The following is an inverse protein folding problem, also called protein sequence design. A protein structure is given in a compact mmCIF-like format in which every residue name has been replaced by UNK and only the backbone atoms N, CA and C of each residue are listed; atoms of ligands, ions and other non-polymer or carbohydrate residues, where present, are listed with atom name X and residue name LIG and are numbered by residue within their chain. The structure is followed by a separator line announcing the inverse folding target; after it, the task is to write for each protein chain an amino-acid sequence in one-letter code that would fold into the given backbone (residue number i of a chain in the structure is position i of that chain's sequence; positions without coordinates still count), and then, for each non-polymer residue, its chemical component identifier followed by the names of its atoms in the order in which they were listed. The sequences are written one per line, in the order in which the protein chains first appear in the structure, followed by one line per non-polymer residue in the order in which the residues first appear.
data_IF_309824273529
#
_entry.id   IF_309824273529
#
_cell.length_a   1.000
_cell.length_b   1.000
_cell.length_c   1.000
_cell.angle_alpha   90.00
_cell.angle_beta   90.00
_cell.angle_gamma   90.00
#
_symmetry.space_group_name_H-M   'P 1'
#
loop_
_entity.id
_entity.type
_entity.pdbx_description
1 polymer ?
#
# COMPACT_ATOMS: atom_id res chain seq x y z
N UNK A 1 9.56 -39.50 -45.46
CA UNK A 1 9.72 -38.08 -45.19
C UNK A 1 8.66 -37.29 -45.32
N UNK A 2 7.15 -37.75 -45.63
CA UNK A 2 6.05 -37.37 -45.90
C UNK A 2 5.65 -37.09 -44.33
N UNK A 3 6.24 -38.69 -43.47
CA UNK A 3 5.77 -38.42 -41.73
C UNK A 3 6.12 -37.82 -40.87
N UNK A 4 7.23 -37.24 -41.02
CA UNK A 4 8.39 -36.65 -40.15
C UNK A 4 7.69 -34.76 -40.49
N UNK A 5 7.11 -34.45 -42.00
CA UNK A 5 6.65 -33.11 -41.63
C UNK A 5 4.99 -33.27 -41.07
N UNK A 6 4.67 -34.24 -41.42
CA UNK A 6 3.23 -34.00 -40.43
C UNK A 6 3.27 -34.44 -38.54
N UNK A 7 4.52 -35.14 -38.51
CA UNK A 7 4.75 -34.79 -37.17
C UNK A 7 5.50 -33.71 -36.82
N UNK A 8 5.87 -32.94 -37.74
CA UNK A 8 6.68 -31.74 -37.32
C UNK A 8 5.65 -30.71 -37.50
N UNK A 9 4.23 -30.75 -38.37
CA UNK A 9 3.37 -29.96 -38.10
C UNK A 9 2.30 -29.86 -36.92
N UNK A 10 2.36 -31.24 -36.65
CA UNK A 10 1.54 -31.71 -34.88
C UNK A 10 2.47 -30.80 -33.38
N UNK A 11 3.20 -31.01 -33.96
CA UNK A 11 4.19 -30.69 -32.45
C UNK A 11 4.12 -29.02 -32.59
N UNK A 12 4.45 -28.28 -33.84
CA UNK A 12 4.13 -27.00 -33.51
C UNK A 12 2.85 -26.51 -33.37
N UNK A 13 2.12 -26.93 -34.17
CA UNK A 13 0.71 -26.28 -33.72
C UNK A 13 0.32 -27.07 -31.81
N UNK A 14 0.91 -28.01 -31.28
CA UNK A 14 0.85 -28.12 -29.72
C UNK A 14 1.38 -27.52 -29.19
N UNK A 15 2.56 -26.70 -29.43
CA UNK A 15 3.29 -25.26 -28.91
C UNK A 15 2.71 -24.27 -29.07
N UNK A 16 2.00 -23.95 -29.89
CA UNK A 16 1.46 -22.69 -30.43
C UNK A 16 0.31 -23.09 -29.70
N UNK A 17 -0.77 -23.87 -29.44
CA UNK A 17 -1.89 -23.90 -28.06
C UNK A 17 -0.85 -23.66 -27.31
N UNK A 18 -0.15 -24.34 -26.54
CA UNK A 18 0.56 -24.14 -25.13
C UNK A 18 0.71 -22.55 -24.71
N UNK A 19 1.57 -21.76 -25.75
CA UNK A 19 1.93 -20.53 -25.75
C UNK A 19 0.19 -20.03 -25.39
N UNK A 20 -0.22 -20.06 -26.40
CA UNK A 20 -1.22 -19.18 -26.81
C UNK A 20 -2.28 -19.52 -25.11
N UNK A 21 -2.35 -20.43 -24.57
CA UNK A 21 -3.05 -20.67 -23.90
C UNK A 21 -2.37 -19.85 -22.01
N UNK A 22 -0.84 -20.01 -22.16
CA UNK A 22 -0.50 -19.43 -21.22
C UNK A 22 -0.68 -17.63 -21.40
N UNK A 23 -0.50 -17.20 -22.84
CA UNK A 23 -0.74 -15.98 -22.88
C UNK A 23 -2.50 -15.65 -22.24
N UNK A 24 -3.36 -16.36 -22.58
CA UNK A 24 -4.86 -15.91 -22.14
C UNK A 24 -4.83 -16.62 -20.35
N UNK A 25 -4.17 -17.15 -19.74
CA UNK A 25 -3.93 -17.30 -18.67
C UNK A 25 -2.81 -15.58 -17.32
N UNK A 26 -2.08 -15.55 -18.73
CA UNK A 26 -1.22 -14.11 -17.93
C UNK A 26 -2.31 -12.98 -18.07
N UNK A 27 -3.47 -13.07 -19.14
CA UNK A 27 -4.26 -11.76 -19.40
C UNK A 27 -5.49 -11.74 -18.30
N UNK A 28 -5.80 -12.76 -18.16
CA UNK A 28 -7.32 -13.51 -17.42
C UNK A 28 -6.40 -13.12 -15.71
N UNK A 29 -5.34 -12.87 -15.11
CA UNK A 29 -4.74 -12.96 -13.96
C UNK A 29 -4.52 -11.62 -13.97
N UNK A 30 -3.87 -10.80 -14.71
CA UNK A 30 -3.53 -9.29 -14.97
C UNK A 30 -5.21 -8.36 -14.57
N UNK A 31 -6.57 -8.87 -15.24
CA UNK A 31 -7.34 -8.58 -15.35
C UNK A 31 -8.06 -8.54 -14.26
N UNK A 32 -7.91 -9.96 -13.36
CA UNK A 32 -8.39 -10.18 -11.45
C UNK A 32 -7.26 -9.41 -10.84
N UNK A 33 -6.20 -8.95 -11.05
CA UNK A 33 -5.78 -8.31 -10.16
C UNK A 33 -6.04 -6.76 -10.13
N UNK A 34 -6.20 -6.45 -11.50
CA UNK A 34 -6.59 -5.37 -11.97
C UNK A 34 -8.35 -4.63 -11.18
N UNK A 35 -9.35 -5.68 -11.09
CA UNK A 35 -10.37 -5.71 -10.39
C UNK A 35 -10.40 -5.72 -8.92
N UNK A 36 -9.72 -6.73 -8.55
CA UNK A 36 -9.15 -6.65 -6.74
C UNK A 36 -8.54 -5.34 -6.36
N UNK A 37 -7.81 -4.36 -7.34
CA UNK A 37 -6.98 -3.42 -6.80
C UNK A 37 -8.05 -2.02 -6.64
N UNK A 38 -9.38 -2.47 -8.21
CA UNK A 38 -10.40 -1.54 -8.66
C UNK A 38 -11.39 -1.36 -6.98
N UNK A 39 -11.65 -2.71 -6.18
CA UNK A 39 -13.11 -2.56 -5.79
C UNK A 39 -11.83 -2.82 -3.78
N UNK A 40 -10.43 -2.96 -3.75
CA UNK A 40 -10.07 -2.50 -2.87
C UNK A 40 -10.25 -0.80 -2.32
N UNK A 41 -9.86 0.01 -3.69
CA UNK A 41 -10.32 1.61 -3.80
C UNK A 41 -11.41 1.70 -3.20
N UNK A 42 -12.50 0.98 -4.04
CA UNK A 42 -13.59 1.73 -3.73
C UNK A 42 -14.06 1.29 -2.56
N UNK A 43 -13.46 0.33 -1.78
CA UNK A 43 -13.61 -0.06 -0.09
C UNK A 43 -12.96 1.19 0.51
N UNK A 44 -11.75 1.58 -0.17
CA UNK A 44 -11.65 2.93 0.84
C UNK A 44 -12.01 3.98 0.69
N UNK A 45 -12.97 4.35 -0.48
CA UNK A 45 -13.70 5.95 -0.92
C UNK A 45 -15.41 5.42 0.13
N UNK A 46 -15.25 4.64 0.63
CA UNK A 46 -16.65 4.66 1.14
C UNK A 46 -16.80 4.32 3.11
N UNK A 47 -15.43 4.15 3.54
CA UNK A 47 -14.71 4.78 4.50
C UNK A 47 -15.06 6.17 5.04
N UNK A 48 -15.36 6.38 6.46
CA UNK A 48 -15.36 7.40 7.06
C UNK A 48 -13.93 7.70 7.42
N UNK A 49 -13.41 8.81 7.61
CA UNK A 49 -11.45 9.06 8.16
C UNK A 49 -11.16 8.03 9.11
N UNK A 50 -12.30 8.04 10.21
CA UNK A 50 -12.17 7.53 11.19
C UNK A 50 -11.76 5.74 10.99
N UNK A 51 -12.95 5.30 10.28
CA UNK A 51 -13.10 3.76 9.79
C UNK A 51 -11.21 3.31 8.81
N UNK A 52 -10.87 4.48 8.18
CA UNK A 52 -10.06 4.08 7.75
C UNK A 52 -8.37 4.42 8.69
N UNK A 53 -8.27 5.04 9.95
CA UNK A 53 -7.37 4.93 10.92
C UNK A 53 -7.60 3.56 11.28
N UNK A 54 -8.73 2.78 11.73
CA UNK A 54 -8.92 1.53 12.34
C UNK A 54 -8.17 0.68 11.79
N UNK A 55 -8.69 0.54 10.10
CA UNK A 55 -7.71 0.03 9.03
C UNK A 55 -6.59 0.12 9.13
N UNK A 56 -5.94 1.33 8.71
CA UNK A 56 -4.43 1.37 9.24
C UNK A 56 -3.88 0.68 10.27
N UNK A 57 -4.52 0.91 11.30
CA UNK A 57 -3.93 -0.01 13.03
C UNK A 57 -3.92 -1.29 12.27
N UNK A 58 -5.43 -1.45 12.11
CA UNK A 58 -5.25 -3.20 11.72
C UNK A 58 -4.18 -4.04 10.74
N UNK A 59 -4.18 -2.96 9.93
CA UNK A 59 -3.39 -3.21 8.86
C UNK A 59 -1.70 -3.89 9.19
N UNK A 60 -1.34 -2.45 10.06
CA UNK A 60 0.10 -2.61 10.79
C UNK A 60 0.50 -3.75 11.58
N UNK A 61 -1.01 -4.08 12.32
CA UNK A 61 -1.33 -5.43 13.52
C UNK A 61 -0.51 -6.32 12.22
N UNK A 62 -1.25 -6.94 11.23
CA UNK A 62 -0.83 -7.99 10.44
C UNK A 62 -0.31 -7.93 10.00
N UNK A 63 0.54 -6.91 9.28
CA UNK A 63 1.54 -7.03 7.93
C UNK A 63 3.37 -6.58 9.04
N UNK A 64 2.99 -5.96 10.06
CA UNK A 64 4.31 -5.66 10.99
C UNK A 64 4.57 -5.79 12.40
N UNK A 65 3.69 -6.56 13.05
CA UNK A 65 3.16 -7.39 14.12
C UNK A 65 3.25 -6.16 14.99
N UNK A 66 3.30 -4.58 15.00
CA UNK A 66 3.02 -3.91 15.76
C UNK A 66 1.76 -3.78 16.76
N UNK A 67 1.98 -3.41 18.06
CA UNK A 67 1.28 -3.14 18.93
C UNK A 67 0.23 -1.40 18.49
N UNK A 68 -0.65 -1.63 18.37
CA UNK A 68 -1.28 -0.09 17.76
C UNK A 68 -2.34 0.71 18.38
N UNK A 69 -2.32 1.58 18.86
CA UNK A 69 -3.48 2.52 19.58
C UNK A 69 -3.97 3.55 18.56
N UNK A 70 -5.31 4.00 18.02
CA UNK A 70 -6.04 4.59 17.53
C UNK A 70 -6.33 5.70 18.37
N UNK A 71 -5.34 7.07 18.71
CA UNK A 71 -5.52 8.20 19.23
C UNK A 71 -7.46 8.95 18.86
N UNK A 72 -7.73 9.61 20.25
CA UNK A 72 -9.01 10.26 20.49
C UNK A 72 -8.78 11.89 19.48
N UNK A 73 -9.58 12.02 18.31
CA UNK A 73 -9.65 13.16 17.15
C UNK A 73 -9.40 14.66 17.98
N UNK A 74 -9.40 14.73 18.91
CA UNK A 74 -8.90 16.38 19.62
C UNK A 74 -8.25 16.64 20.25
N UNK A 75 -6.91 16.09 20.53
CA UNK A 75 -5.61 16.09 21.37
C UNK A 75 -4.77 15.44 20.73
N UNK A 76 -4.33 15.24 19.86
CA UNK A 76 -3.74 13.95 18.97
C UNK A 76 -2.31 14.86 18.81
N UNK A 77 -2.26 15.90 18.46
CA UNK A 77 -0.38 16.83 18.29
C UNK A 77 -0.19 16.09 17.03
N UNK A 78 -1.02 15.93 15.87
CA UNK A 78 -0.16 15.59 14.47
C UNK A 78 0.07 14.24 14.41
N UNK A 79 -0.93 13.32 15.22
CA UNK A 79 -0.36 11.57 14.68
C UNK A 79 -1.92 11.03 15.47
N UNK A 80 -2.90 10.56 14.82
CA UNK A 80 -3.68 9.27 14.75
C UNK A 80 -3.48 8.40 15.43
N UNK A 81 -2.62 7.66 15.11
CA UNK A 81 -2.30 5.98 16.16
C UNK A 81 -0.82 6.17 16.35
N UNK A 82 -0.86 5.60 17.60
CA UNK A 82 0.47 5.79 18.45
C UNK A 82 1.01 3.75 18.09
N UNK A 83 1.95 3.63 18.10
CA UNK A 83 2.47 1.91 17.59
C UNK A 83 3.55 1.59 18.78
N UNK A 84 3.75 0.12 18.72
CA UNK A 84 4.87 0.03 19.18
C UNK A 84 5.77 -1.21 18.56
N UNK A 85 6.60 -1.01 18.03
CA UNK A 85 7.80 -2.28 17.65
C UNK A 85 8.49 -2.27 19.14
N UNK A 86 8.12 -3.76 19.84
CA UNK A 86 8.91 -4.30 20.54
C UNK A 86 8.85 -2.96 21.59
N UNK A 87 10.28 -2.26 22.32
CA UNK A 87 9.98 -0.97 23.20
C UNK A 87 9.80 0.22 22.40
N UNK A 88 10.65 0.47 20.75
CA UNK A 88 9.95 1.49 20.08
C UNK A 88 9.26 1.97 19.91
N UNK A 89 8.74 3.26 20.66
CA UNK A 89 7.49 3.83 19.72
C UNK A 89 7.71 4.67 18.83
N UNK A 90 6.59 4.70 18.21
CA UNK A 90 6.11 4.88 16.47
C UNK A 90 5.04 5.60 16.03
N UNK A 91 5.36 7.10 15.67
CA UNK A 91 4.05 8.16 15.36
C UNK A 91 3.48 7.57 13.66
N UNK A 92 2.31 7.73 13.62
CA UNK A 92 1.30 7.60 12.35
C UNK A 92 0.58 8.67 12.57
N UNK A 93 0.58 9.25 10.89
CA UNK A 93 -0.10 10.31 10.32
C UNK A 93 -1.25 9.33 9.31
N UNK A 94 -2.72 9.28 9.55
CA UNK A 94 -3.13 8.83 8.44
C UNK A 94 -4.12 9.97 7.48
N UNK A 95 -3.84 9.87 6.60
CA UNK A 95 -4.92 11.03 5.85
C UNK A 95 -5.78 10.10 5.25
N UNK A 96 -6.68 10.25 5.27
CA UNK A 96 -8.50 9.57 4.04
C UNK A 96 -8.54 10.80 3.25
N UNK A 97 -7.82 10.96 1.76
CA UNK A 97 -7.98 12.12 0.92
C UNK A 97 -8.39 11.38 -0.35
N UNK A 98 -8.89 12.45 -1.26
CA UNK A 98 -8.92 12.18 -2.76
C UNK A 98 -7.50 12.48 -3.56
N UNK A 99 -6.81 13.71 -3.35
CA UNK A 99 -5.89 14.26 -3.32
C UNK A 99 -4.63 13.62 -2.94
N UNK A 100 -3.41 13.90 -3.79
CA UNK A 100 -2.03 13.59 -2.92
C UNK A 100 -1.86 14.43 -1.88
N UNK A 101 -0.31 13.89 -0.90
CA UNK A 101 -1.03 13.96 0.18
C UNK A 101 1.16 15.12 -0.07
N UNK A 102 0.87 16.09 0.42
CA UNK A 102 2.24 17.31 0.10
C UNK A 102 2.97 17.27 0.95
N UNK A 103 4.58 17.76 0.64
CA UNK A 103 5.20 18.09 2.44
C UNK A 103 4.91 18.55 3.36
N UNK A 104 4.15 19.32 3.46
CA UNK A 104 3.90 20.00 4.65
C UNK A 104 3.17 19.43 5.86
N UNK A 105 2.52 18.36 5.12
CA UNK A 105 2.01 17.29 6.26
C UNK A 105 2.53 16.37 6.41
N UNK A 106 3.81 15.85 5.66
CA UNK A 106 5.12 15.40 6.74
C UNK A 106 5.87 16.14 7.48
N UNK A 107 5.95 17.15 7.43
CA UNK A 107 6.65 18.11 8.02
C UNK A 107 6.09 18.20 9.40
N UNK A 108 4.68 18.13 9.23
CA UNK A 108 4.10 18.23 10.29
C UNK A 108 4.49 17.17 11.43
N UNK A 109 3.97 15.93 10.49
CA UNK A 109 4.44 14.78 11.75
C UNK A 109 5.72 14.68 12.11
N UNK A 110 6.83 14.71 11.33
CA UNK A 110 8.08 15.16 11.60
C UNK A 110 8.27 16.01 13.18
N UNK A 111 7.29 17.36 12.97
CA UNK A 111 7.35 18.09 14.16
C UNK A 111 6.99 17.76 15.53
N UNK A 112 6.33 16.62 15.20
CA UNK A 112 5.45 16.12 16.45
C UNK A 112 6.31 14.92 17.22
N UNK A 113 6.95 14.14 16.05
CA UNK A 113 8.23 12.79 16.88
C UNK A 113 9.21 13.78 17.22
N UNK A 114 9.59 15.08 16.88
CA UNK A 114 10.96 15.85 17.08
C UNK A 114 10.50 16.02 18.83
N UNK A 115 9.49 16.87 18.55
CA UNK A 115 8.72 17.07 20.42
C UNK A 115 8.37 16.38 21.34
N UNK A 116 8.46 15.15 20.93
CA UNK A 116 8.34 13.92 22.04
C UNK A 116 9.63 12.83 21.53
N UNK A 117 10.69 13.34 21.44
CA UNK A 117 11.63 12.47 21.20
C UNK A 117 11.50 10.95 19.97
N UNK A 118 10.20 11.21 19.66
CA UNK A 118 9.69 9.65 18.26
C UNK A 118 10.86 9.48 17.43
N UNK A 119 11.59 8.65 17.15
CA UNK A 119 12.47 8.43 15.85
C UNK A 119 12.14 7.75 14.69
N UNK A 120 11.06 7.01 14.67
CA UNK A 120 10.37 6.67 13.75
C UNK A 120 9.00 6.83 13.09
N UNK A 121 8.33 7.42 12.36
CA UNK A 121 7.37 7.72 12.03
C UNK A 121 6.74 6.80 10.59
N UNK A 122 5.29 6.46 10.22
CA UNK A 122 4.72 6.28 9.18
C UNK A 122 3.60 7.64 8.61
N UNK A 123 3.81 7.78 7.51
CA UNK A 123 2.53 8.76 7.04
C UNK A 123 2.20 7.74 5.74
N UNK A 124 0.64 7.88 6.78
CA UNK A 124 -0.60 6.70 5.08
C UNK A 124 -1.64 7.10 4.67
N UNK A 125 -1.68 7.33 3.53
CA UNK A 125 -2.67 7.64 2.92
C UNK A 125 -3.39 6.74 1.97
N UNK A 126 -4.90 6.94 1.85
CA UNK A 126 -5.91 6.04 0.63
C UNK A 126 -5.45 6.67 -0.71
N UNK A 127 -5.04 7.86 -1.22
CA UNK A 127 -4.72 8.32 -2.58
C UNK A 127 -2.64 8.26 -2.77
N UNK A 128 -2.05 9.50 -2.91
CA UNK A 128 -0.55 9.45 -2.80
C UNK A 128 -0.27 10.62 -2.40
N UNK A 129 1.15 10.55 -2.70
CA UNK A 129 2.21 11.69 -2.70
C UNK A 129 2.58 12.34 -3.32
N UNK A 130 2.66 13.81 -3.60
CA UNK A 130 3.43 14.36 -4.14
C UNK A 130 5.17 14.31 -4.54
N UNK A 131 5.81 14.67 -5.32
CA UNK A 131 7.22 14.37 -5.99
C UNK A 131 7.57 15.12 -4.52
N UNK A 132 7.65 16.51 -4.44
CA UNK A 132 8.42 17.14 -3.21
C UNK A 132 7.94 16.34 -1.65
N UNK A 133 6.50 15.70 -1.42
CA UNK A 133 7.12 15.39 -0.22
C UNK A 133 7.38 13.76 0.06
N UNK A 134 7.70 13.03 -1.27
CA UNK A 134 8.42 11.64 -1.53
C UNK A 134 9.97 12.33 -1.34
N UNK A 135 10.07 13.06 -2.02
CA UNK A 135 11.65 13.81 -1.66
C UNK A 135 12.41 14.19 -0.63
N UNK A 136 11.28 15.20 0.38
CA UNK A 136 11.21 15.39 1.48
C UNK A 136 11.77 13.86 2.42
N UNK A 137 10.52 13.13 2.63
CA UNK A 137 10.30 12.17 3.38
C UNK A 137 11.89 11.08 3.11
N UNK A 138 12.56 11.27 2.30
CA UNK A 138 13.41 10.53 1.96
C UNK A 138 14.55 10.87 2.87
N UNK A 139 14.80 12.04 3.81
CA UNK A 139 15.51 12.65 4.13
C UNK A 139 15.02 12.79 5.70
N UNK A 140 14.23 12.14 6.05
CA UNK A 140 13.58 11.91 7.57
C UNK A 140 13.67 10.21 7.80
N UNK A 141 13.12 9.87 9.08
CA UNK A 141 12.88 8.65 9.26
C UNK A 141 11.00 8.60 8.97
N UNK A 142 10.80 9.12 8.14
CA UNK A 142 8.95 8.64 7.80
C UNK A 142 8.71 7.95 7.08
N UNK A 143 8.60 6.54 6.79
CA UNK A 143 7.90 5.95 5.60
C UNK A 143 6.50 6.04 5.31
N UNK A 144 6.39 6.27 4.23
CA UNK A 144 5.70 6.64 3.18
C UNK A 144 4.75 5.31 2.68
N UNK A 145 3.96 5.20 2.87
CA UNK A 145 2.45 3.95 2.45
C UNK A 145 1.27 4.71 1.77
N UNK A 146 1.43 4.68 0.60
CA UNK A 146 0.45 4.88 -0.26
C UNK A 146 -0.98 4.17 -0.79
N UNK A 147 -2.06 4.31 -0.93
CA UNK A 147 -3.63 3.47 -1.26
C UNK A 147 -2.72 2.74 -1.94
N UNK A 148 -1.97 2.41 -3.08
CA UNK A 148 -1.15 1.14 -3.67
C UNK A 148 -0.83 0.40 -3.22
N UNK A 149 0.23 0.96 -2.54
CA UNK A 149 1.32 0.02 -1.24
C UNK A 149 0.19 -0.52 -0.01
N UNK A 150 -0.72 -0.15 0.13
CA UNK A 150 -1.78 -0.86 1.15
C UNK A 150 -2.22 -1.62 0.20
N UNK A 151 -2.79 -1.50 -0.65
CA UNK A 151 -3.39 -2.75 -1.59
C UNK A 151 -2.00 -3.70 -1.88
N UNK A 152 -1.45 -3.81 -2.21
CA UNK A 152 -0.17 -4.73 -2.68
C UNK A 152 0.37 -5.20 -0.93
N UNK A 153 0.57 -4.98 -0.39
CA UNK A 153 1.19 -5.31 1.22
C UNK A 153 0.42 -5.99 1.77
N UNK A 154 -1.14 -6.04 1.33
CA UNK A 154 -2.45 -7.00 1.86
C UNK A 154 -2.31 -8.15 1.20
N UNK A 155 -1.84 -8.43 0.13
CA UNK A 155 -1.73 -9.48 -0.91
C UNK A 155 -0.68 -10.36 -1.67
N UNK A 156 0.50 -9.53 -0.52
CA UNK A 156 1.99 -10.62 -0.64
C UNK A 156 1.75 -11.74 0.42
#
# INVERSE_FOLDING_TARGET
MALYIIIGFLLFGMIVIKINKKYLVAERKLEWNHLKVYKERQRFYNMTPRDFEYYVAAFLQITRDFKTQVTQASKDGGKDIVAYDGKEKIYIEVKHWKGNVGRPAIQKLEGAMSADRVKRGYFITSSGFTKDALAYANKTNITLIDGNDLIRQLHS
#
